data_IF_145739745299
#
_entry.id   IF_145739745299
#
_cell.length_a   1.000
_cell.length_b   1.000
_cell.length_c   1.000
_cell.angle_alpha   90.00
_cell.angle_beta   90.00
_cell.angle_gamma   90.00
#
_symmetry.space_group_name_H-M   'P 1'
#
loop_
_entity.id
_entity.type
_entity.pdbx_description
1 polymer ?
#
# COMPACT_ATOMS: atom_id res chain seq x y z
N UNK A 1 -0.66 6.37 3.12
CA UNK A 1 -0.10 6.58 4.67
C UNK A 1 -1.64 7.74 5.25
N UNK A 2 -1.36 8.79 5.16
CA UNK A 2 -2.30 9.97 6.21
C UNK A 2 -3.92 9.33 6.47
N UNK A 3 -4.00 8.45 4.82
CA UNK A 3 -5.63 8.05 5.27
C UNK A 3 -5.95 6.72 6.39
N UNK A 4 -4.79 5.96 6.37
CA UNK A 4 -4.57 4.41 7.63
C UNK A 4 -4.66 5.58 9.12
N UNK A 5 -4.03 6.68 9.34
CA UNK A 5 -4.32 7.42 10.80
C UNK A 5 -5.68 7.91 10.96
N UNK A 6 -6.01 8.67 10.05
CA UNK A 6 -7.32 8.84 10.08
C UNK A 6 -8.61 7.82 10.46
N UNK A 7 -8.33 6.60 10.03
CA UNK A 7 -9.17 5.68 9.93
C UNK A 7 -8.75 4.89 11.36
N UNK A 8 -7.89 4.83 11.77
CA UNK A 8 -7.27 4.33 13.62
C UNK A 8 -7.91 5.25 14.12
N UNK A 9 -7.44 6.66 14.19
CA UNK A 9 -8.20 7.95 14.97
C UNK A 9 -9.70 7.63 14.90
N UNK A 10 -10.37 7.41 13.98
CA UNK A 10 -12.11 7.14 13.58
C UNK A 10 -12.45 5.86 14.57
N UNK A 11 -11.87 4.78 14.45
CA UNK A 11 -12.40 3.63 14.86
C UNK A 11 -11.91 3.42 16.46
N UNK A 12 -10.87 4.31 16.84
CA UNK A 12 -10.55 4.32 18.24
C UNK A 12 -11.57 5.30 19.24
N UNK A 13 -11.59 6.26 18.66
CA UNK A 13 -12.68 7.15 19.22
C UNK A 13 -13.88 6.53 19.86
N UNK A 14 -14.73 6.03 19.19
CA UNK A 14 -16.04 5.80 19.18
C UNK A 14 -15.91 4.15 19.99
N UNK A 15 -14.82 3.15 19.77
CA UNK A 15 -14.69 1.96 20.99
C UNK A 15 -14.77 2.85 22.07
N UNK A 16 -13.64 3.39 22.29
CA UNK A 16 -13.14 4.27 23.68
C UNK A 16 -14.22 4.94 24.79
N UNK A 17 -15.09 5.77 23.70
CA UNK A 17 -16.52 6.54 24.06
C UNK A 17 -17.72 5.44 24.26
N UNK A 18 -17.34 4.19 23.91
CA UNK A 18 -18.22 3.08 24.05
C UNK A 18 -17.81 2.40 25.56
N UNK A 19 -16.68 2.02 25.38
CA UNK A 19 -16.00 1.51 27.62
C UNK A 19 -16.45 2.03 27.91
N UNK A 20 -16.08 3.64 27.97
CA UNK A 20 -15.54 4.01 29.11
C UNK A 20 -16.90 4.84 29.59
N UNK A 21 -18.06 5.42 28.67
CA UNK A 21 -19.13 6.25 28.96
C UNK A 21 -20.81 5.17 29.01
N UNK A 22 -20.61 4.62 28.41
CA UNK A 22 -21.82 3.46 28.10
C UNK A 22 -21.48 1.87 28.63
N UNK A 23 -20.59 1.45 28.42
CA UNK A 23 -20.43 0.03 29.29
C UNK A 23 -21.17 -0.04 30.88
N UNK A 24 -20.77 1.16 31.75
CA UNK A 24 -20.95 1.31 32.79
C UNK A 24 -22.29 1.07 33.32
N UNK A 25 -23.09 1.98 32.32
CA UNK A 25 -24.56 2.18 32.44
C UNK A 25 -25.50 1.16 31.88
N UNK A 26 -25.12 0.26 30.53
CA UNK A 26 -25.26 -0.92 30.16
C UNK A 26 -25.27 -1.86 31.55
N UNK A 27 -24.56 -2.23 32.24
CA UNK A 27 -24.11 -3.00 33.54
C UNK A 27 -25.55 -3.36 34.67
N UNK A 28 -25.54 -1.79 35.10
CA UNK A 28 -27.00 -1.01 35.77
C UNK A 28 -28.06 -1.81 35.18
N UNK A 29 -28.19 -1.48 33.99
CA UNK A 29 -29.80 -1.96 33.23
C UNK A 29 -29.71 -3.49 32.90
N UNK A 30 -29.12 -4.07 33.50
CA UNK A 30 -28.73 -5.33 33.22
C UNK A 30 -30.18 -6.77 33.30
N UNK A 31 -31.02 -6.07 33.67
CA UNK A 31 -32.54 -6.99 33.74
C UNK A 31 -33.49 -7.01 32.76
N UNK A 32 -33.76 -6.58 31.21
CA UNK A 32 -34.31 -6.93 30.13
C UNK A 32 -33.68 -7.13 29.15
N UNK A 33 -32.33 -7.01 28.40
CA UNK A 33 -31.93 -6.96 27.33
C UNK A 33 -30.41 -7.90 27.05
N UNK A 34 -30.27 -9.43 27.43
CA UNK A 34 -29.43 -10.07 27.64
C UNK A 34 -28.33 -9.68 26.37
N UNK A 35 -28.65 -9.52 24.86
CA UNK A 35 -28.12 -9.60 23.71
C UNK A 35 -27.36 -8.83 23.41
N UNK A 36 -27.87 -7.39 23.17
CA UNK A 36 -27.68 -5.85 23.02
C UNK A 36 -26.63 -5.76 23.29
N UNK A 37 -25.64 -5.62 24.67
CA UNK A 37 -24.84 -5.09 25.16
C UNK A 37 -23.71 -6.20 25.15
N UNK A 38 -23.79 -7.34 24.62
CA UNK A 38 -22.64 -8.02 24.20
C UNK A 38 -22.57 -8.10 22.23
N UNK A 39 -23.13 -7.47 22.08
CA UNK A 39 -23.18 -7.54 20.67
C UNK A 39 -22.20 -5.66 20.37
N UNK A 40 -22.57 -5.21 20.70
CA UNK A 40 -22.06 -3.73 21.09
C UNK A 40 -20.50 -3.63 21.33
N UNK A 41 -20.33 -4.67 22.90
CA UNK A 41 -18.90 -4.81 23.16
C UNK A 41 -18.07 -5.33 22.46
N UNK A 42 -18.75 -6.31 21.33
CA UNK A 42 -18.00 -7.59 19.99
C UNK A 42 -17.72 -6.25 19.32
N UNK A 43 -18.48 -5.13 18.69
CA UNK A 43 -17.90 -4.68 17.67
C UNK A 43 -17.36 -3.44 18.33
N UNK A 44 -17.42 -3.07 19.32
CA UNK A 44 -15.90 -2.07 20.11
C UNK A 44 -14.90 -2.29 20.29
N UNK A 45 -14.54 -3.71 20.24
CA UNK A 45 -13.49 -4.51 20.46
C UNK A 45 -12.89 -4.59 18.99
N UNK A 46 -13.74 -5.08 17.95
CA UNK A 46 -13.19 -5.23 16.88
C UNK A 46 -12.27 -3.75 16.55
N UNK A 47 -13.41 -2.98 16.33
CA UNK A 47 -12.74 -1.32 16.21
C UNK A 47 -11.57 -0.84 16.60
N UNK A 48 -12.10 -1.33 17.91
CA UNK A 48 -10.48 -0.98 18.63
C UNK A 48 -8.85 -1.69 18.21
N UNK A 49 -9.48 -3.00 17.63
CA UNK A 49 -8.42 -4.40 17.38
C UNK A 49 -7.66 -3.13 15.87
N UNK A 50 -9.14 -2.73 14.96
CA UNK A 50 -8.71 -2.54 13.64
C UNK A 50 -7.70 -1.16 13.57
N UNK A 51 -8.37 -0.11 14.59
CA UNK A 51 -7.46 0.59 14.70
C UNK A 51 -6.17 1.07 15.13
N UNK A 52 -6.15 -0.20 16.07
CA UNK A 52 -4.78 -0.22 16.62
C UNK A 52 -3.73 -0.61 15.47
N UNK A 53 -4.10 -1.87 14.40
CA UNK A 53 -3.85 -2.10 13.65
C UNK A 53 -3.48 -1.34 12.27
N UNK A 54 -4.42 -0.30 12.30
CA UNK A 54 -4.23 0.44 11.14
C UNK A 54 -3.09 1.89 11.56
N UNK A 55 -3.29 2.12 12.57
CA UNK A 55 -2.36 2.81 13.14
C UNK A 55 -0.64 2.33 13.10
N UNK A 56 -0.61 1.07 13.34
CA UNK A 56 0.84 0.46 13.24
C UNK A 56 1.43 0.02 11.88
N UNK A 57 0.06 -0.21 11.19
CA UNK A 57 0.70 -0.43 9.57
C UNK A 57 0.86 1.45 8.84
N UNK A 58 0.63 2.07 9.35
CA UNK A 58 0.20 3.51 8.92
C UNK A 58 2.21 3.88 9.46
N UNK A 59 2.18 3.42 10.37
CA UNK A 59 3.82 4.04 11.13
C UNK A 59 4.69 3.24 10.27
N UNK A 60 4.83 2.41 10.33
CA UNK A 60 5.55 0.86 9.44
C UNK A 60 5.80 1.76 8.37
N UNK A 61 4.42 2.21 7.34
CA UNK A 61 4.63 2.38 5.95
C UNK A 61 5.95 3.62 6.26
N UNK A 62 5.21 4.78 7.09
CA UNK A 62 5.93 6.20 7.11
C UNK A 62 7.60 5.85 7.53
N UNK A 63 7.83 5.51 7.96
CA UNK A 63 9.14 4.65 9.04
C UNK A 63 10.05 4.16 7.68
N UNK A 64 9.09 3.26 6.38
CA UNK A 64 9.67 2.86 5.68
C UNK A 64 10.06 3.99 4.50
N UNK A 65 9.02 5.04 4.31
CA UNK A 65 9.33 6.26 3.32
C UNK A 65 10.65 6.61 4.00
N UNK A 66 10.24 7.58 5.11
CA UNK A 66 11.60 8.27 5.96
C UNK A 66 12.94 7.44 5.28
N UNK A 67 13.22 6.29 6.03
CA UNK A 67 13.88 5.51 5.65
C UNK A 67 14.93 5.49 4.16
N UNK A 68 13.81 5.68 3.40
CA UNK A 68 14.04 5.54 1.45
C UNK A 68 14.38 7.33 0.96
N UNK A 69 14.01 7.43 2.09
CA UNK A 69 14.29 9.23 1.73
C UNK A 69 15.92 9.58 2.06
N UNK A 70 16.47 8.81 2.87
CA UNK A 70 17.76 8.95 3.53
C UNK A 70 18.68 7.92 3.14
N UNK A 71 18.00 7.54 2.35
CA UNK A 71 19.22 6.04 1.39
C UNK A 71 19.08 6.59 -0.41
N UNK A 72 19.95 5.98 -1.12
CA UNK A 72 20.14 6.13 -2.26
C UNK A 72 19.37 5.22 -2.53
N UNK A 73 18.60 4.95 -4.17
CA UNK A 73 17.90 3.47 -5.11
C UNK A 73 19.18 2.92 -5.12
N UNK A 74 18.74 1.83 -5.12
CA UNK A 74 19.68 0.36 -5.54
C UNK A 74 19.40 0.32 -7.00
N UNK A 75 20.75 0.22 -7.41
CA UNK A 75 20.36 -0.13 -8.98
C UNK A 75 20.75 -1.37 -9.38
N UNK A 76 19.56 -1.98 -10.16
CA UNK A 76 20.24 -3.48 -10.56
C UNK A 76 19.67 -3.57 -12.14
N UNK A 77 21.13 -3.92 -12.81
CA UNK A 77 21.31 -4.09 -13.97
C UNK A 77 20.62 -5.23 -14.67
N UNK A 78 21.07 -4.99 -15.59
CA UNK A 78 20.73 -6.31 -16.91
C UNK A 78 19.27 -7.15 -16.38
N UNK A 79 18.42 -5.85 -16.29
CA UNK A 79 16.63 -6.35 -15.98
C UNK A 79 16.00 -6.97 -17.43
N UNK A 80 15.57 -7.87 -17.29
CA UNK A 80 14.95 -8.00 -18.47
C UNK A 80 12.79 -8.25 -18.12
N UNK A 81 12.43 -7.39 -19.35
CA UNK A 81 10.93 -7.98 -19.07
C UNK A 81 10.91 -9.04 -19.93
N UNK A 82 10.09 -9.33 -18.74
CA UNK A 82 8.95 -11.07 -19.14
C UNK A 82 7.84 -10.67 -19.38
N UNK A 83 7.05 -9.84 -18.97
CA UNK A 83 5.44 -9.77 -19.14
C UNK A 83 5.08 -8.04 -19.32
N UNK A 84 4.60 -7.38 -19.33
CA UNK A 84 3.70 -5.66 -19.26
C UNK A 84 2.23 -5.82 -19.62
N UNK A 85 1.78 -5.43 -18.41
CA UNK A 85 0.28 -5.63 -17.87
C UNK A 85 -0.33 -4.52 -17.99
N UNK A 86 -0.71 -3.09 -19.29
CA UNK A 86 -0.49 -1.84 -19.03
C UNK A 86 -1.84 -1.27 -18.21
N UNK A 87 -2.70 -1.65 -18.17
CA UNK A 87 -3.64 -1.09 -17.03
C UNK A 87 -4.38 -2.27 -16.39
N UNK A 88 -4.28 -2.29 -14.79
CA UNK A 88 -5.19 -2.92 -14.01
C UNK A 88 -6.20 -1.83 -13.55
N UNK A 89 -7.74 -2.11 -13.63
CA UNK A 89 -8.72 -1.18 -12.70
C UNK A 89 -8.98 -1.52 -12.09
N UNK A 90 -9.38 -1.01 -11.33
CA UNK A 90 -10.26 -1.22 -9.72
C UNK A 90 -11.27 -2.33 -10.54
N UNK A 91 -11.95 -3.09 -9.89
CA UNK A 91 -13.19 -4.11 -10.07
C UNK A 91 -14.37 -3.02 -9.51
N UNK A 92 -15.26 -2.90 -10.88
CA UNK A 92 -16.09 -1.50 -10.37
C UNK A 92 -17.19 -0.99 -11.73
N UNK A 93 -18.12 -0.65 -11.81
CA UNK A 93 -18.46 0.27 -12.80
C UNK A 93 -17.77 1.31 -12.83
N UNK A 94 -16.50 1.97 -13.72
CA UNK A 94 -16.11 3.39 -13.40
C UNK A 94 -15.10 3.02 -12.84
N UNK A 95 -14.25 1.82 -12.88
CA UNK A 95 -13.10 1.58 -12.53
C UNK A 95 -12.03 2.54 -12.47
N UNK A 96 -11.27 3.15 -11.06
CA UNK A 96 -9.86 3.75 -11.69
C UNK A 96 -8.65 3.00 -11.77
N UNK A 97 -7.92 3.43 -12.81
CA UNK A 97 -6.62 3.01 -12.99
C UNK A 97 -5.89 2.45 -11.77
N UNK A 98 -5.50 1.73 -11.42
CA UNK A 98 -4.14 1.31 -10.41
C UNK A 98 -3.26 1.36 -10.19
N UNK A 99 -3.09 1.29 -12.24
CA UNK A 99 -1.80 1.25 -12.40
C UNK A 99 -0.96 0.03 -13.58
N UNK A 100 -0.08 -0.08 -13.70
CA UNK A 100 0.62 -1.38 -14.69
C UNK A 100 1.92 -1.74 -13.77
N UNK A 101 1.51 -3.32 -14.10
CA UNK A 101 2.50 -4.11 -13.67
C UNK A 101 3.68 -4.78 -14.68
N UNK A 102 4.82 -4.48 -14.66
CA UNK A 102 5.97 -5.57 -15.37
C UNK A 102 6.26 -6.54 -14.51
N UNK A 103 6.49 -7.91 -14.62
CA UNK A 103 7.07 -8.72 -14.26
C UNK A 103 8.51 -8.88 -15.26
N UNK A 104 9.39 -8.55 -14.31
CA UNK A 104 10.81 -9.01 -14.70
C UNK A 104 11.88 -10.21 -14.11
N UNK A 105 12.74 -10.46 -14.84
CA UNK A 105 13.76 -11.21 -14.01
C UNK A 105 15.21 -10.54 -14.15
N UNK A 106 15.73 -10.97 -13.38
CA UNK A 106 16.69 -10.01 -12.66
C UNK A 106 18.06 -11.03 -13.22
N UNK A 107 19.32 -10.65 -13.76
CA UNK A 107 20.96 -10.81 -14.10
C UNK A 107 20.80 -12.46 -13.24
N UNK A 108 20.52 -12.71 -11.60
CA UNK A 108 20.72 -13.87 -11.02
C UNK A 108 19.42 -14.58 -11.26
N UNK A 109 18.46 -14.19 -12.16
CA UNK A 109 17.22 -15.56 -12.44
C UNK A 109 16.44 -15.10 -11.48
N UNK A 110 16.24 -14.40 -10.62
CA UNK A 110 15.29 -14.25 -9.56
C UNK A 110 14.39 -13.49 -10.45
N UNK A 111 12.43 -13.69 -10.24
CA UNK A 111 11.24 -12.94 -10.83
C UNK A 111 11.06 -12.45 -10.09
N UNK A 112 10.51 -11.23 -10.38
CA UNK A 112 10.02 -9.86 -9.50
C UNK A 112 8.48 -8.92 -10.20
N UNK A 113 7.73 -8.86 -9.65
CA UNK A 113 6.67 -8.11 -10.02
C UNK A 113 6.91 -6.56 -9.76
N UNK A 114 7.37 -5.76 -10.72
CA UNK A 114 7.01 -4.06 -10.28
C UNK A 114 5.63 -3.78 -10.90
N UNK A 115 5.26 -2.57 -9.53
CA UNK A 115 3.64 -1.95 -10.01
C UNK A 115 4.61 -0.11 -10.16
N UNK A 116 3.86 0.19 -11.42
CA UNK A 116 3.74 1.31 -11.78
C UNK A 116 2.48 2.31 -11.72
N UNK A 117 2.64 3.25 -10.62
CA UNK A 117 1.67 4.12 -10.19
C UNK A 117 1.20 5.01 -11.50
N UNK A 118 0.04 5.38 -11.80
CA UNK A 118 -0.53 6.39 -12.87
C UNK A 118 -0.33 8.01 -12.19
N UNK A 119 0.77 8.83 -13.31
CA UNK A 119 0.90 10.29 -13.15
C UNK A 119 -0.05 10.75 -12.33
N UNK A 120 -1.09 10.25 -12.28
CA UNK A 120 -1.96 11.41 -11.44
C UNK A 120 -2.20 11.08 -10.16
N UNK A 121 -1.73 10.19 -9.46
CA UNK A 121 -1.46 9.74 -8.39
C UNK A 121 -0.42 10.33 -7.67
N UNK A 122 0.01 11.53 -8.18
CA UNK A 122 1.32 12.30 -7.72
C UNK A 122 2.78 11.19 -6.73
N UNK A 123 2.54 10.02 -6.84
CA UNK A 123 3.53 9.19 -6.25
C UNK A 123 4.44 9.05 -7.19
N UNK A 124 5.57 7.90 -6.45
CA UNK A 124 7.16 8.30 -6.65
C UNK A 124 6.81 7.30 -7.94
N UNK A 125 8.03 7.30 -8.79
CA UNK A 125 7.81 6.86 -10.21
C UNK A 125 6.44 7.16 -10.78
N UNK A 126 5.44 7.84 -10.45
CA UNK A 126 4.55 8.15 -11.66
C UNK A 126 4.87 8.73 -12.84
N UNK A 127 3.99 8.29 -13.96
CA UNK A 127 4.84 8.40 -15.34
C UNK A 127 5.72 7.81 -16.31
N UNK A 128 6.28 6.89 -15.08
CA UNK A 128 7.26 5.79 -15.63
C UNK A 128 7.13 4.32 -16.29
N UNK A 129 5.45 4.48 -16.10
CA UNK A 129 4.55 3.37 -17.40
C UNK A 129 4.71 3.52 -18.62
N UNK A 130 4.70 4.53 -19.12
CA UNK A 130 5.19 4.49 -20.20
C UNK A 130 6.74 3.59 -20.76
N UNK A 131 7.58 4.50 -20.39
CA UNK A 131 8.84 4.04 -20.35
C UNK A 131 9.25 2.22 -20.65
N UNK A 132 8.64 2.28 -18.98
CA UNK A 132 8.43 0.66 -18.85
C UNK A 132 8.34 -0.23 -20.04
N UNK A 133 7.02 0.56 -20.64
CA UNK A 133 6.20 -0.32 -21.42
C UNK A 133 6.97 -0.51 -22.86
N UNK A 134 7.50 0.83 -23.11
CA UNK A 134 8.60 0.62 -24.06
C UNK A 134 9.50 0.03 -23.90
N UNK A 135 10.73 -0.45 -22.56
CA UNK A 135 11.49 -0.96 -22.33
C UNK A 135 11.32 -2.75 -22.63
N UNK A 136 10.17 -2.79 -21.61
CA UNK A 136 9.68 -4.46 -22.02
C UNK A 136 9.19 -4.66 -23.47
N UNK A 137 8.83 -3.77 -24.60
CA UNK A 137 8.26 -4.36 -25.50
C UNK A 137 9.66 -4.28 -26.60
N UNK A 138 11.28 -3.73 -25.94
CA UNK A 138 12.09 -3.81 -27.18
C UNK A 138 12.69 -5.00 -26.74
N UNK A 139 12.78 -5.69 -25.51
CA UNK A 139 12.71 -6.79 -25.37
C UNK A 139 14.31 -6.90 -24.63
N UNK A 140 15.30 -5.61 -24.82
CA UNK A 140 17.02 -5.63 -24.39
C UNK A 140 16.67 -5.41 -22.83
N UNK A 141 17.72 -5.96 -22.25
CA UNK A 141 18.28 -5.26 -20.96
C UNK A 141 18.19 -3.75 -20.47
N UNK A 142 17.64 -3.84 -19.64
CA UNK A 142 17.55 -2.32 -18.42
C UNK A 142 18.01 -2.35 -17.13
N UNK A 143 18.42 -1.15 -16.64
CA UNK A 143 18.61 -0.69 -15.60
C UNK A 143 17.46 -0.09 -14.64
N UNK A 144 17.43 -0.73 -13.28
CA UNK A 144 16.27 -0.59 -12.84
C UNK A 144 16.79 0.45 -11.21
N UNK A 145 16.16 1.31 -11.08
CA UNK A 145 16.46 2.06 -9.98
C UNK A 145 15.62 1.65 -8.57
N UNK A 146 15.35 1.51 -7.77
CA UNK A 146 14.38 0.78 -6.69
C UNK A 146 14.65 1.37 -5.35
N UNK A 147 13.97 2.05 -4.77
CA UNK A 147 13.56 2.02 -3.21
C UNK A 147 13.67 0.97 -2.08
N UNK A 148 14.79 0.91 -1.57
CA UNK A 148 15.00 -0.94 -0.98
C UNK A 148 13.92 -1.51 0.03
N UNK A 149 13.62 -0.10 0.91
CA UNK A 149 12.28 -0.48 1.54
C UNK A 149 11.03 -0.31 1.33
N UNK A 150 10.50 0.40 0.33
CA UNK A 150 9.06 0.46 -0.44
C UNK A 150 8.75 -0.43 -1.57
N UNK A 151 10.18 -0.73 -2.28
CA UNK A 151 10.31 -1.05 -3.51
C UNK A 151 9.71 -0.52 -4.65
N UNK A 152 9.65 1.11 -4.09
CA UNK A 152 9.20 1.69 -5.30
C UNK A 152 10.08 1.79 -6.33
N UNK A 153 9.62 2.14 -7.58
CA UNK A 153 10.83 2.50 -8.60
C UNK A 153 11.20 3.79 -8.65
N UNK A 154 12.49 4.26 -8.35
CA UNK A 154 12.62 5.76 -8.78
C UNK A 154 13.29 5.88 -9.91
N UNK A 155 13.52 5.38 -10.81
CA UNK A 155 13.99 5.12 -11.95
C UNK A 155 14.10 3.95 -13.16
N UNK A 156 14.22 4.36 -14.45
CA UNK A 156 14.12 2.89 -15.25
C UNK A 156 15.03 3.73 -16.47
N UNK A 157 16.24 2.67 -17.16
CA UNK A 157 17.04 3.79 -18.04
C UNK A 157 17.10 1.81 -18.99
N UNK A 158 17.27 2.28 -20.26
CA UNK A 158 18.15 2.17 -21.10
C UNK A 158 18.88 1.82 -20.90
N UNK A 159 19.70 0.53 -20.76
CA UNK A 159 21.63 -0.18 -20.93
C UNK A 159 22.73 0.33 -21.67
N UNK A 160 22.26 1.79 -22.38
CA UNK A 160 23.29 2.09 -23.07
C UNK A 160 23.23 3.53 -23.16
N UNK A 161 22.75 3.97 -22.45
CA UNK A 161 22.17 5.77 -21.60
C UNK A 161 22.99 5.55 -20.64
N UNK A 162 24.49 5.90 -20.68
CA UNK A 162 25.39 6.60 -19.75
C UNK A 162 25.75 7.58 -20.29
#
# INVERSE_FOLDING_TARGET
>A
TVGLFFVGFACLGPGWMWVTRFYPRYVKLRSRMYKAPLIGGFVALVLLFAGVWALLAGVQRSVNIVGDLSSEPERRDGVVCTHFNPEIRARGKGGRAIGAFMDVRYADGVRDRIQFYPASRGAWGAGKGAEAERLCWSGAPFTLWRWPRTGVVADIASSGEE
#
